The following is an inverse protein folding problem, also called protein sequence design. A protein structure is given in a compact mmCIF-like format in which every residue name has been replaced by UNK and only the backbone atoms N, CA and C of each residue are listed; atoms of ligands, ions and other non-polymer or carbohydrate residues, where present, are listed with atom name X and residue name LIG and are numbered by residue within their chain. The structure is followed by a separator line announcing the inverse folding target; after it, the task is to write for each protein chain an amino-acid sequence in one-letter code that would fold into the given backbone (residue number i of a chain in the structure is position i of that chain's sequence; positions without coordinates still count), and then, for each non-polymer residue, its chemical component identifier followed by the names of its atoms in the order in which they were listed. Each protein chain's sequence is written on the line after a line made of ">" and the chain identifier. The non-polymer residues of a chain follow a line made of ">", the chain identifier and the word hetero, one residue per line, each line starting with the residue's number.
data_IF_627380511387
#
_entry.id   IF_627380511387
#
_cell.length_a   1.000
_cell.length_b   1.000
_cell.length_c   1.000
_cell.angle_alpha   90.00
_cell.angle_beta   90.00
_cell.angle_gamma   90.00
#
_symmetry.space_group_name_H-M   'P 1'
#
loop_
_entity.id
_entity.type
_entity.pdbx_description
1 polymer ?
#
# COMPACT_ATOMS: atom_id res chain seq x y z
N UNK A 1 18.25 -25.60 -10.67
CA UNK A 1 18.11 -24.22 -10.73
C UNK A 1 17.40 -23.95 -12.55
N UNK A 2 16.26 -23.61 -12.60
CA UNK A 2 15.53 -23.68 -14.57
C UNK A 2 16.62 -22.93 -15.11
N UNK A 3 16.52 -23.31 -16.52
CA UNK A 3 17.12 -22.75 -17.58
C UNK A 3 16.92 -21.10 -17.56
N UNK A 4 17.99 -20.41 -18.15
CA UNK A 4 18.06 -18.66 -17.66
C UNK A 4 17.59 -18.15 -16.76
N UNK A 5 17.68 -18.81 -15.82
CA UNK A 5 17.97 -18.76 -14.36
C UNK A 5 19.36 -17.57 -13.51
N UNK A 6 19.36 -17.10 -12.85
CA UNK A 6 21.08 -16.65 -12.11
C UNK A 6 20.79 -16.74 -10.22
N UNK A 7 21.94 -17.07 -10.27
CA UNK A 7 22.41 -17.02 -8.40
C UNK A 7 23.53 -16.30 -8.09
N UNK A 8 23.45 -15.70 -6.99
CA UNK A 8 24.78 -14.70 -6.57
C UNK A 8 24.56 -13.36 -6.38
N UNK A 9 25.56 -12.36 -6.65
CA UNK A 9 25.10 -10.70 -5.94
C UNK A 9 24.62 -11.03 -4.33
N UNK A 10 25.31 -11.65 -3.75
CA UNK A 10 24.85 -12.12 -2.36
C UNK A 10 25.76 -10.70 -1.49
N UNK A 11 25.83 -9.47 -2.13
CA UNK A 11 26.73 -8.57 -1.41
C UNK A 11 25.84 -7.66 -0.25
N UNK A 12 25.94 -7.74 1.26
CA UNK A 12 24.70 -7.09 1.86
C UNK A 12 24.83 -5.87 2.18
N UNK A 13 23.41 -5.29 2.40
CA UNK A 13 22.55 -4.00 1.99
C UNK A 13 21.69 -3.92 3.24
N UNK A 14 21.65 -2.56 3.77
CA UNK A 14 20.74 -2.51 4.96
C UNK A 14 19.42 -2.62 4.49
N UNK A 15 18.79 -2.40 5.82
CA UNK A 15 17.55 -2.82 5.46
C UNK A 15 16.69 -1.99 4.68
N UNK A 16 17.18 -1.16 4.68
CA UNK A 16 16.27 0.10 3.69
C UNK A 16 16.74 -0.31 1.84
N UNK A 17 18.05 -0.72 1.45
CA UNK A 17 18.30 -1.30 0.60
C UNK A 17 19.06 -0.40 0.18
N UNK A 18 19.81 0.54 1.11
CA UNK A 18 21.28 1.53 1.02
C UNK A 18 22.63 0.63 1.33
N UNK A 19 23.19 1.24 0.77
CA UNK A 19 24.64 1.27 1.00
C UNK A 19 24.88 0.90 2.57
N UNK A 20 25.69 -0.16 3.08
CA UNK A 20 26.23 -0.15 4.55
C UNK A 20 27.72 0.92 4.51
N UNK A 21 27.79 1.85 5.49
CA UNK A 21 29.18 2.56 5.70
C UNK A 21 30.22 2.30 6.36
N UNK A 22 31.33 2.15 6.02
CA UNK A 22 32.19 2.47 7.26
C UNK A 22 32.43 1.26 7.71
N UNK A 23 33.07 1.14 8.99
CA UNK A 23 33.77 -0.37 9.27
C UNK A 23 32.72 -1.11 9.47
N UNK A 24 31.11 -0.89 9.97
CA UNK A 24 30.21 -1.53 9.75
C UNK A 24 30.19 -2.67 8.70
N UNK A 25 30.39 -1.94 7.71
CA UNK A 25 29.92 -2.44 6.19
C UNK A 25 31.26 -4.01 6.03
N UNK A 26 32.68 -3.42 6.60
CA UNK A 26 33.39 -4.33 6.69
C UNK A 26 32.95 -5.49 7.40
N UNK A 27 32.52 -5.03 8.50
CA UNK A 27 32.28 -6.49 9.75
C UNK A 27 31.59 -7.53 9.13
N UNK A 28 30.70 -6.81 8.28
CA UNK A 28 29.14 -7.20 8.37
C UNK A 28 29.49 -8.11 6.36
N UNK A 29 30.11 -7.49 5.82
CA UNK A 29 30.50 -8.37 4.54
C UNK A 29 31.63 -9.82 5.17
N UNK A 30 32.28 -9.63 5.98
CA UNK A 30 33.11 -10.34 6.73
C UNK A 30 32.71 -11.55 7.13
N UNK A 31 31.36 -11.54 7.73
CA UNK A 31 30.67 -12.67 8.62
C UNK A 31 30.31 -13.17 7.56
N UNK A 32 29.62 -12.24 6.60
CA UNK A 32 28.57 -12.67 5.73
C UNK A 32 29.29 -13.98 4.47
N UNK A 33 30.30 -13.41 4.10
CA UNK A 33 31.10 -13.99 3.77
C UNK A 33 32.37 -15.47 4.26
N UNK A 34 32.41 -15.16 5.16
CA UNK A 34 32.64 -16.84 6.44
C UNK A 34 31.68 -17.29 6.25
N UNK A 35 29.91 -17.11 6.58
CA UNK A 35 28.68 -18.20 6.73
C UNK A 35 28.60 -18.60 5.63
N UNK A 36 28.74 -17.73 4.61
CA UNK A 36 28.27 -18.31 3.24
C UNK A 36 29.09 -19.60 2.84
N UNK A 37 30.33 -18.97 3.09
CA UNK A 37 31.79 -19.82 2.76
C UNK A 37 31.49 -21.45 3.29
N UNK A 38 31.21 -21.52 5.40
CA UNK A 38 30.48 -22.20 5.81
C UNK A 38 29.83 -23.14 5.15
N UNK A 39 28.78 -22.79 5.07
CA UNK A 39 27.41 -23.62 4.29
C UNK A 39 27.86 -24.21 2.92
N UNK A 40 28.78 -23.90 2.14
CA UNK A 40 28.93 -24.22 0.97
C UNK A 40 30.26 -25.17 1.46
N UNK A 41 31.49 -25.13 2.33
CA UNK A 41 32.19 -26.71 3.04
C UNK A 41 30.98 -27.63 2.92
N UNK A 42 30.61 -27.18 4.23
CA UNK A 42 29.14 -28.68 4.90
C UNK A 42 28.95 -29.22 3.52
N UNK A 43 28.49 -28.64 2.80
CA UNK A 43 27.46 -29.44 1.43
C UNK A 43 28.22 -29.89 0.13
N UNK A 44 29.67 -29.63 -0.11
CA UNK A 44 30.63 -29.80 -0.86
C UNK A 44 30.34 -28.74 -2.34
N UNK A 45 30.07 -27.74 -1.89
CA UNK A 45 29.96 -26.60 -2.99
C UNK A 45 31.30 -25.79 -2.81
N UNK A 46 31.41 -24.69 -3.96
CA UNK A 46 32.28 -24.18 -4.31
C UNK A 46 32.48 -22.97 -3.48
N UNK A 47 33.57 -22.90 -2.33
CA UNK A 47 33.48 -22.21 -1.52
C UNK A 47 33.93 -20.73 -1.59
N UNK A 48 34.79 -20.71 -2.46
CA UNK A 48 35.79 -19.55 -2.47
C UNK A 48 34.97 -18.73 -3.65
N UNK A 49 33.83 -19.55 -4.81
CA UNK A 49 32.66 -19.21 -5.91
C UNK A 49 31.54 -18.36 -4.61
N UNK A 50 31.50 -19.12 -3.82
CA UNK A 50 29.85 -18.30 -2.39
C UNK A 50 31.24 -16.80 -2.16
N UNK A 51 32.44 -17.47 -1.40
CA UNK A 51 32.61 -16.00 -1.09
C UNK A 51 32.39 -14.71 -1.51
N UNK A 52 33.16 -15.13 -3.05
CA UNK A 52 33.30 -13.31 -3.96
C UNK A 52 31.74 -12.96 -4.12
N UNK A 53 30.60 -14.24 -3.99
CA UNK A 53 29.15 -13.84 -4.47
C UNK A 53 28.72 -13.03 -3.51
N UNK A 54 29.66 -12.92 -2.21
CA UNK A 54 29.07 -11.78 -0.89
C UNK A 54 30.07 -10.48 -1.29
N UNK A 55 31.59 -10.44 -1.26
CA UNK A 55 32.42 -9.67 -1.93
C UNK A 55 32.62 -8.74 -3.23
N UNK A 56 32.21 -9.76 -4.24
CA UNK A 56 32.43 -9.04 -5.10
C UNK A 56 30.91 -9.02 -6.05
N UNK A 57 29.86 -9.42 -5.32
CA UNK A 57 28.45 -9.19 -6.07
C UNK A 57 28.79 -10.36 -7.34
N UNK A 58 29.46 -11.15 -7.68
CA UNK A 58 29.45 -12.02 -8.75
C UNK A 58 28.08 -12.76 -9.10
N UNK A 59 27.49 -12.60 -10.17
CA UNK A 59 26.18 -13.79 -10.34
C UNK A 59 27.23 -14.76 -11.33
N UNK A 60 26.44 -16.03 -11.25
CA UNK A 60 26.59 -17.23 -12.36
C UNK A 60 25.08 -17.43 -13.37
N UNK A 61 25.32 -17.95 -14.53
CA UNK A 61 23.66 -18.39 -15.37
C UNK A 61 23.79 -19.82 -14.60
N UNK A 62 22.40 -20.56 -14.86
CA UNK A 62 21.97 -21.82 -14.46
C UNK A 62 23.34 -22.82 -14.66
N UNK A 63 23.59 -22.64 -16.06
CA UNK A 63 25.06 -23.58 -16.79
C UNK A 63 26.01 -23.23 -16.16
N UNK A 64 26.51 -22.33 -16.04
CA UNK A 64 28.36 -22.14 -15.30
C UNK A 64 27.94 -22.34 -13.70
N UNK A 65 26.90 -22.03 -13.01
CA UNK A 65 26.94 -22.39 -11.52
C UNK A 65 26.84 -23.69 -11.62
N UNK A 66 26.08 -25.01 -12.69
CA UNK A 66 26.42 -25.94 -12.45
C UNK A 66 27.59 -27.00 -12.67
N UNK A 67 28.49 -26.14 -13.59
CA UNK A 67 29.80 -26.31 -14.11
C UNK A 67 30.79 -26.08 -12.51
N UNK A 68 30.25 -24.95 -12.06
CA UNK A 68 31.16 -25.03 -11.02
C UNK A 68 31.30 -24.73 -9.56
N UNK A 69 30.09 -25.80 -9.83
CA UNK A 69 30.10 -27.09 -8.14
C UNK A 69 29.16 -26.03 -7.33
N UNK A 70 28.40 -24.50 -7.84
CA UNK A 70 27.66 -24.19 -6.81
C UNK A 70 26.06 -24.67 -7.09
N UNK A 71 25.42 -25.80 -8.04
CA UNK A 71 24.33 -26.55 -7.94
C UNK A 71 24.39 -27.75 -8.36
N UNK A 72 23.66 -28.42 -8.31
CA UNK A 72 24.04 -29.73 -8.35
C UNK A 72 22.90 -30.21 -9.78
N UNK A 73 21.85 -29.17 -10.04
CA UNK A 73 20.29 -29.75 -10.81
C UNK A 73 20.12 -28.45 -12.04
N UNK A 74 20.40 -28.57 -13.02
CA UNK A 74 19.77 -27.56 -13.79
C UNK A 74 18.09 -28.14 -14.45
N UNK A 75 16.89 -28.11 -14.14
CA UNK A 75 15.95 -28.71 -14.85
C UNK A 75 14.86 -28.07 -15.29
N UNK A 76 14.04 -27.98 -16.83
CA UNK A 76 13.19 -26.82 -17.17
C UNK A 76 11.90 -26.98 -16.42
N UNK A 77 11.48 -28.17 -15.87
CA UNK A 77 10.54 -28.01 -14.72
C UNK A 77 10.16 -29.33 -14.01
N UNK A 78 9.58 -29.91 -13.43
CA UNK A 78 9.15 -30.27 -12.08
C UNK A 78 9.38 -31.65 -12.27
N UNK A 79 9.00 -32.04 -13.35
CA UNK A 79 8.84 -33.14 -13.72
C UNK A 79 10.78 -33.79 -14.08
N UNK A 80 11.48 -32.66 -14.65
CA UNK A 80 12.70 -33.09 -15.41
C UNK A 80 13.35 -33.14 -13.76
N UNK A 81 13.01 -32.15 -13.04
CA UNK A 81 13.86 -32.36 -12.09
C UNK A 81 13.78 -33.56 -11.17
N UNK A 82 12.61 -33.69 -11.14
CA UNK A 82 12.07 -35.09 -10.00
C UNK A 82 12.94 -36.31 -10.69
N UNK A 83 12.87 -36.26 -11.97
CA UNK A 83 13.49 -37.64 -12.52
C UNK A 83 15.34 -37.15 -12.77
N UNK A 84 15.77 -36.00 -12.72
CA UNK A 84 16.97 -36.04 -12.23
C UNK A 84 17.67 -36.04 -10.72
N UNK A 85 17.14 -35.78 -9.84
CA UNK A 85 17.04 -35.80 -8.42
C UNK A 85 17.46 -37.38 -7.90
N UNK A 86 16.31 -38.06 -8.95
CA UNK A 86 16.07 -39.36 -8.06
C UNK A 86 17.19 -40.20 -8.07
N UNK A 87 17.80 -41.20 -7.21
CA UNK A 87 17.95 -41.70 -6.60
C UNK A 87 19.48 -41.11 -6.12
N UNK A 88 19.36 -39.84 -5.89
CA UNK A 88 20.83 -39.23 -5.36
C UNK A 88 20.95 -38.96 -3.69
N UNK A 89 22.04 -39.16 -3.07
CA UNK A 89 22.32 -38.66 -1.78
C UNK A 89 22.44 -37.68 -1.12
N UNK A 90 21.50 -37.14 -0.46
CA UNK A 90 21.62 -35.97 0.15
C UNK A 90 22.31 -36.23 1.45
N UNK A 91 22.56 -35.18 2.62
CA UNK A 91 22.67 -34.94 3.80
C UNK A 91 21.65 -34.49 4.08
N UNK A 92 21.07 -34.95 5.55
CA UNK A 92 20.30 -34.45 6.60
C UNK A 92 20.59 -33.94 7.72
N UNK A 93 20.27 -33.29 8.51
CA UNK A 93 20.37 -33.35 9.80
C UNK A 93 20.38 -34.75 10.77
N UNK A 94 19.48 -35.74 10.03
CA UNK A 94 19.34 -36.92 10.52
C UNK A 94 19.93 -38.22 10.01
N UNK A 95 21.40 -37.51 9.11
CA UNK A 95 21.76 -38.54 8.21
C UNK A 95 21.69 -38.41 7.05
N UNK A 96 22.45 -39.11 6.26
CA UNK A 96 22.00 -39.08 4.64
C UNK A 96 21.12 -40.15 4.04
N UNK A 97 19.97 -39.28 3.56
CA UNK A 97 19.23 -40.00 2.49
C UNK A 97 19.34 -40.28 1.53
N UNK A 98 19.15 -41.07 0.64
CA UNK A 98 18.92 -41.24 -0.54
C UNK A 98 17.56 -40.55 -0.87
N UNK A 99 17.17 -40.16 -2.14
CA UNK A 99 16.20 -39.20 -2.71
C UNK A 99 15.37 -40.34 -3.50
N UNK A 100 13.99 -40.56 -3.06
CA UNK A 100 13.28 -41.31 -4.02
C UNK A 100 12.07 -40.55 -4.44
N UNK A 101 12.24 -39.85 -5.59
CA UNK A 101 11.34 -39.80 -6.36
C UNK A 101 10.73 -39.94 -7.58
N UNK A 102 11.12 -41.02 -7.75
CA UNK A 102 10.70 -41.57 -8.86
C UNK A 102 8.88 -41.74 -8.63
N UNK A 103 7.73 -41.83 -9.28
CA UNK A 103 6.19 -41.71 -9.06
C UNK A 103 5.87 -41.35 -7.82
N UNK A 104 6.61 -40.36 -6.97
CA UNK A 104 6.33 -39.58 -6.28
C UNK A 104 5.16 -38.54 -6.11
N UNK A 105 3.89 -39.24 -5.35
CA UNK A 105 2.86 -37.96 -5.64
C UNK A 105 3.43 -36.18 -5.23
N UNK A 106 2.95 -35.34 -6.08
CA UNK A 106 3.26 -34.17 -5.74
C UNK A 106 2.15 -33.51 -4.68
N UNK A 107 2.41 -32.96 -3.90
CA UNK A 107 1.42 -31.81 -3.19
C UNK A 107 2.06 -30.99 -2.93
N UNK A 108 0.87 -29.69 -3.87
CA UNK A 108 0.96 -28.28 -4.03
C UNK A 108 0.62 -27.84 -2.73
N UNK A 109 1.43 -26.61 -2.34
CA UNK A 109 1.15 -25.86 -1.03
C UNK A 109 0.87 -24.63 -1.77
N UNK A 110 -0.65 -24.25 -2.24
CA UNK A 110 -0.35 -22.79 -2.38
C UNK A 110 -0.57 -22.09 -1.40
N UNK A 111 -0.55 -20.68 -1.58
CA UNK A 111 -1.58 -19.88 -0.89
C UNK A 111 -2.78 -19.71 -0.27
N UNK A 112 -2.99 -20.22 0.82
CA UNK A 112 -4.35 -19.81 1.17
C UNK A 112 -4.93 -18.27 1.20
N UNK A 113 -6.27 -18.37 1.16
CA UNK A 113 -6.96 -17.18 0.63
C UNK A 113 -6.45 -15.78 1.36
N UNK A 114 -6.23 -16.01 3.01
CA UNK A 114 -5.59 -14.93 3.92
C UNK A 114 -4.02 -14.42 3.36
N UNK A 115 -3.43 -15.75 3.12
CA UNK A 115 -1.54 -15.38 2.82
C UNK A 115 -2.13 -14.81 0.90
N UNK A 116 -3.14 -14.68 0.25
CA UNK A 116 -3.02 -14.14 -0.72
C UNK A 116 -2.92 -12.94 -0.74
N UNK A 117 -4.56 -12.52 0.33
CA UNK A 117 -4.98 -11.25 0.70
C UNK A 117 -3.84 -10.41 1.24
N UNK A 118 -2.97 -11.24 2.09
CA UNK A 118 -2.14 -10.39 3.02
C UNK A 118 -0.74 -9.99 2.09
N UNK A 119 -0.59 -11.08 1.10
CA UNK A 119 0.55 -10.52 0.12
C UNK A 119 0.19 -9.40 -1.34
N UNK A 120 -1.08 -9.36 -1.31
CA UNK A 120 -1.63 -8.22 -2.49
C UNK A 120 -1.65 -7.29 -1.68
N UNK A 121 -1.88 -7.00 -0.45
CA UNK A 121 -1.56 -5.52 0.47
C UNK A 121 -0.27 -4.96 0.76
N UNK A 122 0.91 -6.04 0.61
CA UNK A 122 2.27 -5.67 0.69
C UNK A 122 2.61 -5.33 -0.55
N UNK A 123 1.49 -4.76 -1.47
CA UNK A 123 1.84 -4.55 -2.83
C UNK A 123 1.63 -2.62 -2.93
N UNK A 124 2.96 -1.76 -2.81
CA UNK A 124 2.49 -0.31 -2.80
C UNK A 124 1.68 0.40 -3.32
N UNK A 125 1.26 -0.04 -3.89
CA UNK A 125 0.22 0.50 -5.02
C UNK A 125 -1.24 0.62 -4.38
N UNK A 126 -1.24 -0.93 -3.82
CA UNK A 126 -2.44 -1.58 -3.06
C UNK A 126 -2.68 -0.56 -1.80
N UNK A 127 -1.22 -0.57 -0.92
CA UNK A 127 -1.40 0.11 0.03
C UNK A 127 -1.69 1.39 0.26
N UNK A 128 -1.39 2.06 -1.00
CA UNK A 128 -1.72 3.21 -1.19
C UNK A 128 -3.07 3.92 -1.77
N UNK A 129 -3.29 3.14 -1.96
CA UNK A 129 -5.04 3.26 -2.21
C UNK A 129 -5.59 2.55 -0.96
N UNK A 130 -5.75 1.62 -0.41
CA UNK A 130 -6.36 1.75 1.11
C UNK A 130 -6.44 2.33 1.72
N UNK A 131 -4.81 3.11 2.13
CA UNK A 131 -4.47 4.31 2.97
C UNK A 131 -5.50 5.71 2.14
N UNK A 132 -5.59 5.78 1.00
CA UNK A 132 -6.41 7.10 0.38
C UNK A 132 -7.58 6.88 1.01
N UNK A 133 -8.53 5.70 0.51
CA UNK A 133 -9.96 5.22 0.79
C UNK A 133 -10.30 5.15 2.34
N UNK A 134 -9.02 4.37 3.37
CA UNK A 134 -9.05 4.93 4.68
C UNK A 134 -9.80 6.17 4.90
N UNK A 135 -8.43 6.85 4.82
CA UNK A 135 -8.78 8.63 5.06
C UNK A 135 -10.00 9.33 4.48
N UNK A 136 -10.32 9.03 3.32
CA UNK A 136 -11.63 9.46 2.49
C UNK A 136 -13.14 8.52 3.11
N UNK A 137 -13.10 7.69 4.04
CA UNK A 137 -13.67 6.78 5.09
C UNK A 137 -13.96 7.62 6.18
N UNK A 138 -12.90 7.74 7.00
CA UNK A 138 -12.66 9.19 7.88
C UNK A 138 -13.30 10.26 7.93
N UNK A 139 -12.63 10.70 6.69
CA UNK A 139 -13.50 12.06 6.14
C UNK A 139 -15.17 11.97 6.15
N UNK A 140 -15.73 10.60 5.68
CA UNK A 140 -16.89 10.90 4.98
C UNK A 140 -17.85 10.65 6.67
N UNK A 141 -17.39 9.58 7.43
CA UNK A 141 -17.74 9.44 8.80
C UNK A 141 -17.97 10.93 9.54
N UNK A 142 -17.10 11.98 9.77
CA UNK A 142 -16.64 12.85 10.68
C UNK A 142 -17.92 14.06 9.62
N UNK A 143 -17.89 14.17 8.54
CA UNK A 143 -18.67 15.22 7.61
C UNK A 143 -19.90 14.90 7.95
N UNK A 144 -20.68 13.66 8.15
CA UNK A 144 -21.96 12.78 8.42
C UNK A 144 -22.07 12.19 9.48
N UNK A 145 -21.81 12.72 10.89
CA UNK A 145 -21.96 12.37 12.03
C UNK A 145 -23.09 11.45 12.14
N UNK A 146 -22.91 10.54 12.22
CA UNK A 146 -23.95 9.00 12.30
C UNK A 146 -24.12 7.77 11.29
N UNK A 147 -23.54 8.15 10.21
CA UNK A 147 -23.54 7.45 9.31
C UNK A 147 -22.26 6.52 9.84
N UNK A 148 -22.22 5.14 10.58
CA UNK A 148 -21.64 4.39 11.22
C UNK A 148 -20.62 3.78 9.72
N UNK A 149 -20.93 3.38 8.09
CA UNK A 149 -20.37 2.61 7.71
C UNK A 149 -19.07 2.60 6.68
N UNK A 150 -19.17 4.14 6.38
CA UNK A 150 -17.93 4.66 6.01
C UNK A 150 -16.54 4.88 7.05
N UNK A 151 -17.23 5.02 8.62
CA UNK A 151 -16.04 4.85 9.29
C UNK A 151 -14.91 3.39 9.36
N UNK A 152 -16.28 3.04 9.93
CA UNK A 152 -15.97 1.40 9.94
C UNK A 152 -14.75 0.89 8.81
N UNK A 153 -15.97 0.91 7.20
CA UNK A 153 -14.52 0.55 5.93
C UNK A 153 -13.01 0.99 6.23
N UNK A 154 -13.13 2.84 6.57
CA UNK A 154 -12.25 3.44 6.63
C UNK A 154 -11.49 3.06 7.40
N UNK A 155 -11.87 2.50 8.71
CA UNK A 155 -10.68 2.20 9.58
C UNK A 155 -10.41 0.98 9.39
N UNK A 156 -10.66 0.16 8.61
CA UNK A 156 -10.03 -1.42 8.27
C UNK A 156 -9.06 -0.68 7.37
N UNK A 157 -9.43 -0.27 6.04
CA UNK A 157 -8.62 0.13 5.15
C UNK A 157 -7.41 0.67 5.50
N UNK A 158 -7.47 1.69 6.80
CA UNK A 158 -6.37 2.30 7.23
C UNK A 158 -5.75 1.29 7.81
N UNK A 159 -5.98 0.25 8.62
CA UNK A 159 -5.26 -0.71 9.20
C UNK A 159 -4.83 -1.91 8.47
N UNK A 160 -5.36 -1.92 7.55
CA UNK A 160 -4.77 -2.60 6.48
C UNK A 160 -3.41 -1.96 5.72
N UNK A 161 -4.00 -0.81 5.64
CA UNK A 161 -2.90 0.11 4.96
C UNK A 161 -1.66 -0.15 5.67
N UNK A 162 -1.74 0.30 6.99
CA UNK A 162 -0.89 0.41 7.97
C UNK A 162 0.15 -0.75 8.36
N UNK A 163 -1.04 -2.00 7.92
CA UNK A 163 -0.32 -3.29 8.07
C UNK A 163 0.92 -3.70 6.85
N UNK A 164 0.06 -3.32 5.55
CA UNK A 164 0.97 -3.56 4.15
C UNK A 164 2.46 -2.60 3.98
N UNK A 165 2.00 -1.29 4.78
CA UNK A 165 3.08 -0.08 5.34
C UNK A 165 4.36 -0.40 6.12
N UNK A 166 4.13 -1.23 7.18
CA UNK A 166 5.11 -1.55 8.10
C UNK A 166 5.60 -2.56 7.75
N UNK A 167 5.39 -3.56 6.56
CA UNK A 167 6.14 -4.61 5.43
C UNK A 167 7.16 -4.52 4.47
N UNK A 168 6.79 -2.95 4.28
CA UNK A 168 7.49 -2.27 3.56
C UNK A 168 8.44 -1.08 3.78
N UNK A 169 9.67 -1.03 2.95
CA UNK A 169 10.42 -0.13 3.22
C UNK A 169 10.18 1.77 2.53
N UNK A 170 9.24 2.03 3.60
CA UNK A 170 8.37 3.24 3.68
C UNK A 170 9.36 4.75 3.97
N UNK A 171 9.23 5.43 3.39
CA UNK A 171 9.88 6.90 3.65
C UNK A 171 8.16 7.48 4.41
N UNK A 172 8.70 7.89 5.79
CA UNK A 172 7.79 8.23 6.64
C UNK A 172 6.99 10.17 6.05
N UNK A 173 8.33 10.95 5.60
CA UNK A 173 7.89 11.97 4.94
C UNK A 173 6.52 11.67 3.46
N UNK A 174 6.58 10.60 3.10
CA UNK A 174 5.28 10.86 1.87
C UNK A 174 4.43 10.25 3.27
N UNK A 175 4.27 9.40 4.38
CA UNK A 175 2.84 9.35 4.74
C UNK A 175 2.79 10.99 5.16
N UNK A 176 3.36 11.68 5.57
CA UNK A 176 3.72 12.67 6.20
C UNK A 176 2.34 13.59 5.11
N UNK A 177 3.26 13.70 4.03
CA UNK A 177 2.73 14.38 3.18
C UNK A 177 1.15 13.93 2.48
N UNK A 178 0.84 12.97 2.46
CA UNK A 178 -0.43 11.92 2.66
C UNK A 178 -1.83 12.94 3.36
N UNK A 179 -0.93 12.89 4.69
CA UNK A 179 -1.80 13.10 6.09
C UNK A 179 -2.48 14.41 6.01
N UNK A 180 -0.94 15.31 5.66
CA UNK A 180 -0.93 16.49 5.27
C UNK A 180 -1.77 17.01 4.38
N UNK A 181 -2.08 16.43 3.01
CA UNK A 181 -3.10 16.42 2.10
C UNK A 181 -4.88 16.51 1.76
N UNK A 182 -5.06 15.36 2.84
CA UNK A 182 -6.09 15.44 4.06
C UNK A 182 -6.36 16.10 4.96
N UNK A 183 -5.45 16.42 5.68
CA UNK A 183 -5.77 17.79 6.35
C UNK A 183 -5.92 19.10 5.71
N UNK A 184 -5.48 19.37 4.43
CA UNK A 184 -5.59 20.92 3.53
C UNK A 184 -6.94 20.14 2.83
N UNK A 185 -7.66 18.88 2.50
CA UNK A 185 -8.95 19.31 2.11
C UNK A 185 -10.31 19.59 3.10
N UNK A 186 -9.82 18.96 3.93
CA UNK A 186 -10.64 19.00 5.38
C UNK A 186 -10.57 20.08 5.78
N UNK A 187 -9.70 20.95 5.83
CA UNK A 187 -9.51 22.47 6.19
C UNK A 187 -10.11 23.49 4.99
N UNK A 188 -10.32 23.17 3.78
CA UNK A 188 -11.10 23.38 2.76
C UNK A 188 -12.19 23.74 3.24
N UNK A 189 -13.24 22.61 4.11
CA UNK A 189 -14.16 22.35 4.04
C UNK A 189 -14.61 23.59 5.06
N UNK A 190 -14.21 23.53 6.35
CA UNK A 190 -14.04 24.77 7.37
C UNK A 190 -13.98 26.16 6.74
N UNK A 191 -12.59 26.21 6.08
CA UNK A 191 -12.21 27.57 5.45
C UNK A 191 -12.08 27.60 4.46
N UNK A 192 -13.50 27.71 3.20
CA UNK A 192 -13.35 27.65 1.74
C UNK A 192 -12.49 28.78 1.18
N UNK A 193 -11.02 28.51 1.20
CA UNK A 193 -9.86 29.08 0.51
C UNK A 193 -10.52 29.36 -1.41
N UNK A 194 -11.85 28.80 -1.91
CA UNK A 194 -12.18 28.82 -3.28
C UNK A 194 -11.28 28.04 -3.93
N UNK A 195 -10.60 27.06 -3.31
CA UNK A 195 -10.28 25.55 -3.96
C UNK A 195 -8.29 25.76 -3.97
N UNK A 196 -7.52 26.82 -3.15
CA UNK A 196 -6.51 26.98 -2.72
C UNK A 196 -5.86 25.81 -2.01
N UNK A 197 -6.58 25.62 -1.20
CA UNK A 197 -5.96 24.04 -0.16
C UNK A 197 -6.71 22.61 -1.08
N UNK A 198 -7.59 23.00 -1.69
CA UNK A 198 -7.76 21.32 -2.62
C UNK A 198 -6.35 21.30 -3.23
N UNK A 199 -5.84 22.57 -3.81
CA UNK A 199 -4.73 22.18 -5.12
C UNK A 199 -3.69 21.99 -4.24
N UNK A 200 -3.54 22.14 -3.00
CA UNK A 200 -2.02 22.21 -2.50
C UNK A 200 -2.18 21.23 -1.75
N UNK A 201 -3.80 20.32 -1.72
CA UNK A 201 -3.74 18.64 -1.19
C UNK A 201 -3.88 17.79 -2.14
N UNK A 202 -4.10 18.51 -3.33
CA UNK A 202 -3.64 17.22 -5.01
C UNK A 202 -2.27 17.02 -4.84
N UNK A 203 -1.61 18.57 -5.05
CA UNK A 203 0.35 18.66 -5.02
C UNK A 203 0.53 17.65 -4.09
N UNK A 204 0.42 18.31 -2.44
CA UNK A 204 0.83 17.27 -1.64
C UNK A 204 0.41 15.57 -1.52
N UNK A 205 -0.57 15.31 -2.02
CA UNK A 205 -0.87 13.74 -2.48
C UNK A 205 -0.12 13.39 -3.15
N UNK A 206 0.24 14.03 -4.49
CA UNK A 206 1.20 13.24 -5.93
C UNK A 206 2.59 13.50 -5.21
N UNK A 207 3.00 14.26 -4.63
CA UNK A 207 4.49 14.02 -3.71
C UNK A 207 4.89 13.14 -2.46
N UNK A 208 3.30 12.75 -1.83
CA UNK A 208 3.69 11.97 -0.74
C UNK A 208 3.25 11.02 -1.50
N UNK A 209 2.89 10.35 -2.66
CA UNK A 209 2.74 9.16 -3.48
C UNK A 209 3.85 8.56 -3.99
N UNK A 210 4.68 9.70 -4.75
CA UNK A 210 6.32 9.43 -5.43
C UNK A 210 7.10 9.36 -4.18
N UNK A 211 7.00 10.00 -2.77
CA UNK A 211 7.92 10.16 -1.68
C UNK A 211 7.85 8.63 -0.91
N UNK A 212 6.62 8.01 -1.35
CA UNK A 212 6.22 6.97 -0.05
C UNK A 212 6.87 6.18 -0.32
N UNK A 213 7.71 5.55 -1.08
CA UNK A 213 8.68 4.66 -1.48
C UNK A 213 9.86 5.10 -2.22
N UNK A 214 10.50 5.86 -1.80
CA UNK A 214 11.40 6.96 -2.21
C UNK A 214 12.54 5.73 -1.61
N UNK A 215 13.28 5.40 -2.59
CA UNK A 215 15.01 4.66 -2.12
C UNK A 215 14.48 3.01 -1.78
N UNK A 216 13.54 2.89 -2.92
CA UNK A 216 12.81 1.38 -2.03
C UNK A 216 13.77 0.66 -3.80
N UNK A 217 13.62 -0.59 -3.62
CA UNK A 217 14.73 -1.41 -5.12
C UNK A 217 13.63 -0.91 -6.76
N UNK A 218 14.34 -1.07 -7.55
CA UNK A 218 13.38 -0.75 -8.66
C UNK A 218 12.47 -1.40 -8.71
N UNK A 219 11.08 -1.62 -8.65
CA UNK A 219 9.50 -2.55 -8.62
C UNK A 219 8.62 -2.52 -7.81
N UNK A 220 9.31 -1.64 -6.62
CA UNK A 220 8.80 -1.66 -5.06
C UNK A 220 7.98 0.22 -4.92
N UNK A 221 7.92 0.63 -6.74
CA UNK A 221 7.09 1.85 -6.64
C UNK A 221 5.68 1.84 -6.49
N UNK A 222 5.41 3.17 -5.96
CA UNK A 222 3.88 3.05 -6.69
C UNK A 222 3.49 3.47 -7.63
N UNK A 223 3.07 2.75 -8.20
CA UNK A 223 2.38 3.12 -10.41
C UNK A 223 2.20 4.77 -10.35
N UNK A 224 3.12 5.77 -11.23
CA UNK A 224 3.07 6.71 -11.24
C UNK A 224 1.76 7.02 -12.14
N UNK A 225 0.70 6.38 -13.30
CA UNK A 225 -0.60 6.23 -13.63
C UNK A 225 -1.29 6.37 -12.44
N UNK A 226 -1.42 5.47 -11.13
CA UNK A 226 -2.60 5.50 -9.92
C UNK A 226 -1.98 6.45 -9.48
N UNK A 227 -0.89 6.90 -9.05
CA UNK A 227 -0.57 8.32 -7.94
C UNK A 227 -1.64 9.25 -8.92
N UNK A 228 -1.49 9.80 -10.13
CA UNK A 228 -2.33 10.38 -10.79
C UNK A 228 -3.69 10.15 -10.61
N UNK A 229 -4.38 9.34 -10.99
CA UNK A 229 -5.71 8.83 -10.98
C UNK A 229 -6.39 9.15 -9.39
N UNK A 230 -5.86 8.11 -8.46
CA UNK A 230 -6.19 8.80 -6.87
C UNK A 230 -6.07 10.24 -6.48
N UNK A 231 -4.94 10.97 -7.10
CA UNK A 231 -4.99 12.37 -6.92
C UNK A 231 -5.64 13.05 -7.56
N UNK A 232 -6.01 12.75 -8.66
CA UNK A 232 -7.13 13.40 -9.47
C UNK A 232 -8.50 13.12 -8.80
N UNK A 233 -8.59 11.96 -8.60
CA UNK A 233 -10.12 11.70 -8.29
C UNK A 233 -10.30 12.44 -7.52
N UNK A 234 -9.68 12.18 -6.25
CA UNK A 234 -10.22 12.65 -4.86
C UNK A 234 -10.10 14.26 -4.70
N UNK A 235 -9.34 14.91 -5.73
CA UNK A 235 -9.15 16.42 -5.86
C UNK A 235 -10.66 16.55 -6.97
N UNK A 236 -11.03 16.46 -7.55
CA UNK A 236 -12.25 15.93 -8.29
C UNK A 236 -13.71 16.05 -7.42
N UNK A 237 -13.32 14.91 -6.55
CA UNK A 237 -14.16 14.84 -5.08
C UNK A 237 -14.30 15.87 -4.43
N UNK A 238 -13.29 16.45 -3.61
CA UNK A 238 -13.48 17.30 -2.95
C UNK A 238 -13.73 18.97 -3.44
N UNK A 239 -13.05 19.20 -4.86
CA UNK A 239 -13.71 20.39 -5.48
C UNK A 239 -15.48 20.42 -5.98
N UNK A 240 -15.98 18.58 -6.13
CA UNK A 240 -17.54 18.85 -6.29
C UNK A 240 -18.07 19.39 -4.73
N UNK A 241 -17.55 18.53 -4.11
CA UNK A 241 -18.13 18.88 -2.30
C UNK A 241 -18.24 20.12 -2.05
N UNK A 242 -17.23 21.21 -2.25
CA UNK A 242 -16.73 22.44 -2.45
C UNK A 242 -17.91 22.93 -3.09
N UNK A 243 -18.15 23.02 -4.64
CA UNK A 243 -19.12 23.52 -5.10
C UNK A 243 -20.58 23.50 -5.18
N UNK A 244 -20.61 22.28 -4.63
CA UNK A 244 -21.79 21.67 -3.68
C UNK A 244 -22.00 22.39 -2.68
N UNK A 245 -21.66 22.59 -1.79
CA UNK A 245 -21.25 23.63 -0.52
C UNK A 245 -22.07 24.62 -0.79
N UNK A 246 -21.21 25.65 -1.72
CA UNK A 246 -21.35 26.97 -2.24
C UNK A 246 -22.90 27.29 -2.62
N UNK A 247 -23.39 25.63 -3.84
CA UNK A 247 -24.39 26.63 -4.12
C UNK A 247 -25.40 25.96 -3.14
N UNK A 248 -25.27 25.26 -1.93
CA UNK A 248 -26.13 25.25 -1.09
C UNK A 248 -26.30 26.36 -0.22
N UNK A 249 -24.85 26.90 0.14
CA UNK A 249 -25.20 28.33 0.93
C UNK A 249 -25.85 29.46 0.13
N UNK A 250 -25.73 28.83 -1.12
CA UNK A 250 -26.64 30.04 -2.14
C UNK A 250 -27.83 30.62 -2.16
N UNK A 251 -28.62 29.22 -1.72
CA UNK A 251 -29.86 29.19 -1.83
C UNK A 251 -30.54 30.07 -0.75
N UNK A 252 -31.68 30.53 -1.17
CA UNK A 252 -32.39 31.39 -0.53
C UNK A 252 -33.21 30.70 0.60
N UNK A 253 -33.48 30.98 1.83
CA UNK A 253 -34.16 30.11 2.86
C UNK A 253 -35.25 29.62 2.50
N UNK A 254 -35.42 28.46 2.75
CA UNK A 254 -36.59 27.86 2.16
C UNK A 254 -37.70 27.78 3.70
N UNK A 255 -37.03 28.16 4.94
CA UNK A 255 -37.67 28.08 6.44
C UNK A 255 -37.21 29.21 6.95
N UNK A 256 -38.50 29.50 7.69
CA UNK A 256 -38.52 31.10 8.49
C UNK A 256 -39.41 32.10 7.91
N UNK A 257 -39.47 33.49 8.49
CA UNK A 257 -40.37 34.37 8.63
C UNK A 257 -40.24 35.20 7.35
N UNK A 258 -38.99 34.88 6.71
CA UNK A 258 -38.70 35.32 5.53
C UNK A 258 -39.14 34.47 4.02
N UNK A 259 -39.52 33.54 4.51
CA UNK A 259 -40.10 32.38 3.37
C UNK A 259 -41.76 32.65 2.78
N UNK A 260 -42.65 33.58 4.25
CA UNK A 260 -43.93 33.97 4.10
C UNK A 260 -44.04 35.30 3.47
N UNK A 261 -43.07 35.82 2.96
CA UNK A 261 -43.17 36.83 2.12
C UNK A 261 -43.22 37.20 1.13
N UNK A 262 -44.40 37.25 0.51
CA UNK A 262 -44.72 37.26 -1.67
C UNK A 262 -45.53 36.13 -1.37
N UNK A 263 -45.55 35.18 -0.14
CA UNK A 263 -46.62 34.03 -0.77
C UNK A 263 -48.29 33.77 -0.07
N UNK A 264 -48.74 33.55 -1.42
CA UNK A 264 -50.46 33.68 -1.33
C UNK A 264 -51.16 33.06 -0.01
N UNK A 265 -51.70 33.15 1.32
CA UNK A 265 -52.05 32.29 2.18
C UNK A 265 -54.00 32.25 1.94
N UNK A 266 -54.21 31.19 1.87
CA UNK A 266 -55.44 31.04 2.41
C UNK A 266 -56.37 31.61 3.34
N UNK A 267 -57.02 32.19 3.53
CA UNK A 267 -57.55 32.91 4.46
C UNK A 267 -59.13 32.33 5.23
N UNK A 268 -58.61 31.50 6.26
CA UNK A 268 -59.68 30.90 6.88
C UNK A 268 -60.68 31.13 7.51
N UNK A 269 -61.00 32.86 8.08
CA UNK A 269 -61.69 33.36 9.59
C UNK A 269 -61.56 34.60 8.78
N UNK A 270 -62.78 35.75 8.41
CA UNK A 270 -62.97 36.82 7.87
C UNK A 270 -62.57 38.01 9.38
N UNK A 271 -61.54 38.78 8.76
CA UNK A 271 -60.67 39.70 9.55
C UNK A 271 -61.70 40.91 9.27
N UNK A 272 -62.06 41.04 11.26
CA UNK A 272 -63.16 42.35 10.86
C UNK A 272 -62.11 43.54 11.36
N UNK A 273 -62.70 45.17 10.56
CA UNK A 273 -61.93 45.69 11.18
C UNK A 273 -61.88 46.08 12.18
N UNK A 274 -61.49 45.66 13.86
CA UNK A 274 -61.40 46.27 14.77
C UNK A 274 -60.41 45.50 15.87
N UNK A 275 -59.61 44.88 15.43
CA UNK A 275 -58.79 43.85 16.63
C UNK A 275 -57.45 43.87 15.98
N UNK A 276 -56.97 44.78 15.86
CA UNK A 276 -55.23 44.51 15.46
C UNK A 276 -54.91 43.75 17.07
N UNK A 277 -54.89 42.49 17.05
CA UNK A 277 -54.16 41.88 18.43
C UNK A 277 -53.62 40.51 18.46
N UNK A 278 -52.51 39.92 17.68
CA UNK A 278 -51.82 38.78 18.51
C UNK A 278 -52.24 37.31 17.53
N UNK A 279 -51.35 37.52 15.96
CA UNK A 279 -51.62 36.43 15.90
C UNK A 279 -50.14 35.08 16.86
N UNK A 280 -51.13 34.15 16.96
CA UNK A 280 -50.50 32.82 17.45
C UNK A 280 -49.71 31.62 16.75
N UNK A 281 -49.07 31.46 16.25
CA UNK A 281 -48.56 30.46 15.52
C UNK A 281 -48.64 29.24 15.80
N UNK A 282 -49.11 28.71 14.42
CA UNK A 282 -49.93 26.94 14.53
C UNK A 282 -48.64 26.17 14.92
N UNK A 283 -49.07 25.20 15.61
CA UNK A 283 -48.87 24.04 15.93
C UNK A 283 -48.75 22.99 14.82
N UNK A 284 -48.32 22.52 14.64
CA UNK A 284 -47.84 21.25 13.35
C UNK A 284 -47.44 19.98 14.13
N UNK A 285 -48.29 19.39 14.60
CA UNK A 285 -48.19 17.86 14.52
C UNK A 285 -47.40 17.04 12.66
#
# INVERSE_FOLDING_TARGET
>A
MAPNTATGAAHPVAGGGEEIKGDMAKKVEHDAAAYIRGLAKERGRNADWAERAVRKSVSLSASEALEKKVIEVVAGDLTSLLKKIDGRKVKMAAGPLTLRTKDAPIARFDMTGMERLLYTITDPSIAFILLNLGMLGMFFELSNPGSVLPGVIGGICLLLAFFGLGMLPVNYAGVALILFAFLLFIAELFAPTHGVLTIGGVISLVLGGFVLMSGSQPGLEVSPSLIFTVAGSTGALFATCIALALRAQGRKPTTGREDLIGRHARVKEAVSPKTASRSRPARTS
#
